data_IF_244058512118
#
_entry.id   IF_244058512118
#
_cell.length_a   1.000
_cell.length_b   1.000
_cell.length_c   1.000
_cell.angle_alpha   90.00
_cell.angle_beta   90.00
_cell.angle_gamma   90.00
#
_symmetry.space_group_name_H-M   'P 1'
#
loop_
_entity.id
_entity.type
_entity.pdbx_description
1 polymer ?
#
# COMPACT_ATOMS: atom_id res chain seq x y z
N UNK A 1 -27.34 -30.71 19.78
CA UNK A 1 -27.51 -31.83 18.68
C UNK A 1 -28.07 -30.63 17.29
N UNK A 2 -28.23 -29.39 17.14
CA UNK A 2 -28.64 -28.32 16.45
C UNK A 2 -27.89 -27.75 15.89
N UNK A 3 -26.76 -27.58 15.91
CA UNK A 3 -25.32 -26.43 15.86
C UNK A 3 -24.40 -26.96 14.56
N UNK A 4 -24.57 -28.44 14.19
CA UNK A 4 -23.48 -28.70 13.25
C UNK A 4 -24.46 -28.76 12.01
N UNK A 5 -25.31 -29.23 11.75
CA UNK A 5 -26.09 -29.00 10.52
C UNK A 5 -26.11 -28.19 9.71
N UNK A 6 -26.12 -26.79 10.44
CA UNK A 6 -26.11 -25.28 9.84
C UNK A 6 -24.93 -24.71 8.65
N UNK A 7 -24.02 -25.69 9.82
CA UNK A 7 -22.58 -25.14 8.84
C UNK A 7 -22.35 -25.63 7.85
N UNK A 8 -22.58 -27.10 7.54
CA UNK A 8 -22.32 -27.68 6.58
C UNK A 8 -23.58 -27.55 5.45
N UNK A 9 -24.77 -27.20 5.43
CA UNK A 9 -25.51 -26.31 4.26
C UNK A 9 -24.88 -24.83 4.04
N UNK A 10 -24.61 -24.04 4.82
CA UNK A 10 -23.48 -22.40 4.10
C UNK A 10 -22.26 -23.14 3.24
N UNK A 11 -21.69 -24.31 3.53
CA UNK A 11 -20.56 -24.62 2.48
C UNK A 11 -20.94 -24.79 1.07
N UNK A 12 -22.33 -25.10 0.55
CA UNK A 12 -22.37 -26.05 -0.33
C UNK A 12 -22.99 -25.33 -1.24
N UNK A 13 -23.76 -23.82 -1.13
CA UNK A 13 -24.86 -23.09 -1.53
C UNK A 13 -23.71 -21.56 -2.30
N UNK A 14 -22.90 -20.96 -1.39
CA UNK A 14 -21.50 -20.18 -1.11
C UNK A 14 -19.97 -20.95 -1.55
N UNK A 15 -19.72 -20.79 -3.18
CA UNK A 15 -18.20 -21.67 -2.58
C UNK A 15 -17.57 -20.12 -2.29
N UNK A 16 -16.57 -20.51 -1.35
CA UNK A 16 -15.47 -19.51 -0.78
C UNK A 16 -14.86 -18.93 -2.20
N UNK A 17 -15.47 -17.88 -2.97
CA UNK A 17 -14.74 -17.40 -4.06
C UNK A 17 -13.90 -16.49 -3.22
N UNK A 18 -12.31 -16.92 -3.04
CA UNK A 18 -11.36 -15.96 -2.80
C UNK A 18 -11.72 -14.54 -1.66
N UNK A 19 -11.31 -14.52 -0.18
CA UNK A 19 -12.18 -13.71 0.60
C UNK A 19 -10.96 -12.66 -0.04
N UNK A 20 -11.88 -11.67 -0.40
CA UNK A 20 -11.00 -10.18 -0.82
C UNK A 20 -10.57 -9.73 0.38
N UNK A 21 -9.37 -10.00 1.16
CA UNK A 21 -8.87 -9.44 1.95
C UNK A 21 -9.14 -7.59 1.58
N UNK A 22 -9.41 -7.28 2.66
CA UNK A 22 -9.32 -5.52 2.26
C UNK A 22 -8.09 -5.60 2.67
N UNK A 23 -7.05 -5.21 1.41
CA UNK A 23 -5.60 -4.53 1.89
C UNK A 23 -5.85 -3.25 2.41
N UNK A 24 -4.68 -3.32 3.38
CA UNK A 24 -4.41 -2.00 4.13
C UNK A 24 -3.75 -1.14 3.01
N UNK A 25 -4.31 0.39 3.11
CA UNK A 25 -3.77 1.46 2.06
C UNK A 25 -3.19 2.51 2.88
N UNK A 26 -1.94 3.54 1.90
CA UNK A 26 -1.88 4.30 2.07
C UNK A 26 -1.54 5.27 1.43
N UNK A 27 -1.50 6.81 1.10
CA UNK A 27 -0.98 8.02 0.10
C UNK A 27 0.22 8.37 0.96
N UNK A 28 1.28 7.77 0.65
CA UNK A 28 2.52 7.95 0.79
C UNK A 28 3.44 9.18 0.31
N UNK A 29 3.30 10.22 0.73
CA UNK A 29 4.01 12.20 0.44
C UNK A 29 5.53 11.98 0.48
N UNK A 30 5.89 12.04 -0.79
CA UNK A 30 7.29 11.77 -0.66
C UNK A 30 8.03 13.17 -0.96
N UNK A 31 8.92 13.90 -0.13
CA UNK A 31 9.89 14.86 -0.80
C UNK A 31 10.88 14.37 -1.25
N UNK A 32 11.76 14.90 -2.22
CA UNK A 32 12.66 14.45 -3.13
C UNK A 32 13.80 15.62 -3.26
N UNK A 33 15.51 14.80 -3.24
CA UNK A 33 16.46 15.88 -3.95
C UNK A 33 15.96 16.87 -5.48
N UNK A 34 16.37 18.06 -5.50
CA UNK A 34 15.89 18.96 -6.55
C UNK A 34 16.45 17.87 -7.88
N UNK A 35 15.38 17.77 -8.62
CA UNK A 35 15.83 17.12 -10.32
C UNK A 35 15.84 15.64 -10.22
N UNK A 36 15.71 15.26 -9.13
CA UNK A 36 15.29 13.47 -9.31
C UNK A 36 14.17 12.59 -8.64
N UNK A 37 13.17 13.72 -8.86
CA UNK A 37 11.24 13.79 -9.00
C UNK A 37 11.17 12.48 -10.08
N UNK A 38 11.64 12.16 -10.82
CA UNK A 38 11.38 11.30 -11.79
C UNK A 38 12.02 10.40 -11.83
N UNK A 39 13.12 9.66 -11.40
CA UNK A 39 14.30 8.83 -11.08
C UNK A 39 13.04 7.90 -9.51
N UNK A 40 13.03 8.96 -8.90
CA UNK A 40 12.45 8.36 -7.42
C UNK A 40 11.24 7.88 -7.79
N UNK A 41 10.56 8.51 -8.50
CA UNK A 41 9.00 8.01 -8.89
C UNK A 41 9.18 6.62 -9.70
N UNK A 42 10.16 7.15 -10.69
CA UNK A 42 10.56 5.52 -11.27
C UNK A 42 11.09 4.03 -10.76
N UNK A 43 12.04 4.55 -9.75
CA UNK A 43 12.23 3.85 -8.77
C UNK A 43 11.03 2.88 -8.10
N UNK A 44 10.31 3.59 -7.38
CA UNK A 44 8.81 3.58 -6.38
C UNK A 44 8.09 2.60 -7.56
N UNK A 45 8.03 2.85 -8.67
CA UNK A 45 7.05 2.16 -9.34
C UNK A 45 7.47 0.27 -9.88
N UNK A 46 8.87 0.13 -9.09
CA UNK A 46 9.47 -1.09 -9.23
C UNK A 46 8.72 -2.08 -8.29
N UNK A 47 8.49 -1.13 -6.89
CA UNK A 47 7.82 -2.13 -6.06
C UNK A 47 6.90 -2.81 -6.25
N UNK A 48 6.28 -3.67 -6.02
CA UNK A 48 4.71 -4.45 -6.03
C UNK A 48 3.68 -3.99 -4.91
N UNK A 49 4.30 -3.28 -3.57
CA UNK A 49 3.70 -2.69 -2.80
C UNK A 49 2.83 -1.57 -3.52
N UNK A 50 4.07 -0.46 -4.14
CA UNK A 50 3.26 0.60 -4.89
C UNK A 50 2.63 0.67 -5.97
N UNK A 51 1.28 0.86 -5.91
CA UNK A 51 0.43 0.91 -6.66
C UNK A 51 -0.24 1.52 -7.75
N UNK A 52 0.57 2.84 -7.96
CA UNK A 52 0.80 4.48 -8.43
C UNK A 52 1.44 5.20 -7.52
N UNK A 53 2.63 5.78 -8.67
CA UNK A 53 3.36 7.22 -7.77
C UNK A 53 3.69 7.95 -9.12
N UNK A 54 3.03 9.07 -8.97
CA UNK A 54 2.88 10.46 -9.58
C UNK A 54 4.28 11.46 -9.14
N UNK A 55 4.52 12.14 -9.91
CA UNK A 55 5.35 13.61 -9.65
C UNK A 55 4.42 14.77 -9.72
N UNK A 56 4.22 15.26 -8.70
CA UNK A 56 2.91 16.22 -8.16
C UNK A 56 3.97 17.44 -7.71
N UNK A 57 2.59 18.46 -7.92
CA UNK A 57 3.26 19.71 -7.31
C UNK A 57 2.36 20.22 -5.99
N UNK A 58 2.91 20.36 -4.75
CA UNK A 58 2.16 20.02 -3.23
C UNK A 58 2.91 20.32 -2.12
N UNK A 59 2.85 20.01 -1.35
CA UNK A 59 4.11 19.70 0.09
C UNK A 59 4.52 18.84 -0.45
N UNK A 60 4.65 17.67 -1.15
CA UNK A 60 5.39 16.62 -1.32
C UNK A 60 5.48 16.45 -3.30
N UNK A 61 6.75 16.14 -3.45
CA UNK A 61 7.24 15.83 -5.06
C UNK A 61 6.83 15.05 -5.75
N UNK A 62 6.40 14.20 -4.74
CA UNK A 62 6.28 12.75 -5.37
C UNK A 62 5.09 11.88 -4.65
N UNK A 63 4.19 11.61 -4.94
CA UNK A 63 3.03 11.16 -4.12
C UNK A 63 2.74 9.59 -4.56
N UNK A 64 2.53 8.71 -3.98
CA UNK A 64 2.31 7.43 -4.04
C UNK A 64 1.23 6.56 -3.11
N UNK A 65 0.76 6.01 -3.95
CA UNK A 65 -0.60 4.96 -3.15
C UNK A 65 0.39 3.48 -2.97
N UNK A 66 0.35 3.51 -1.93
CA UNK A 66 0.48 1.82 -1.15
C UNK A 66 -0.30 1.14 -0.89
N UNK A 67 -0.18 -0.43 -1.04
CA UNK A 67 -1.17 -1.38 -0.47
C UNK A 67 0.08 -2.67 -0.08
N UNK A 68 -1.11 -3.04 1.04
CA UNK A 68 -0.40 -4.28 1.84
C UNK A 68 -0.89 -4.63 2.46
N UNK A 69 -1.10 -6.33 3.36
CA UNK A 69 -1.73 -7.07 4.04
C UNK A 69 -2.54 -6.35 5.15
N UNK A 70 -1.31 -5.27 5.93
CA UNK A 70 -1.55 -4.64 6.85
C UNK A 70 -0.99 -3.36 7.33
N UNK A 71 -1.36 -2.54 8.25
CA UNK A 71 -0.81 -1.15 8.52
C UNK A 71 0.94 -1.56 8.58
N UNK A 72 0.73 -2.48 9.30
CA UNK A 72 2.63 -2.82 9.89
C UNK A 72 3.41 -3.14 8.82
N UNK A 73 2.53 -3.92 8.02
CA UNK A 73 3.67 -4.07 6.60
C UNK A 73 3.66 -2.83 5.67
N UNK A 74 2.82 -2.36 5.50
CA UNK A 74 3.27 -0.57 4.51
C UNK A 74 4.16 -0.02 5.49
N UNK A 75 4.12 0.22 7.13
CA UNK A 75 4.89 1.01 7.77
C UNK A 75 6.60 0.22 7.55
N UNK A 76 6.45 -1.66 8.07
CA UNK A 76 7.70 -1.75 7.42
C UNK A 76 7.94 -1.68 5.84
N UNK A 77 7.54 -1.99 5.33
CA UNK A 77 8.02 -1.55 3.68
C UNK A 77 8.48 -0.05 3.89
N UNK A 78 8.10 1.20 3.91
CA UNK A 78 8.29 2.63 4.14
C UNK A 78 9.49 2.63 4.28
N UNK A 79 9.83 2.21 5.88
CA UNK A 79 11.04 2.53 6.28
C UNK A 79 12.18 1.28 5.72
N UNK A 80 11.90 0.10 5.08
CA UNK A 80 12.86 -0.11 5.34
C UNK A 80 13.13 -0.79 3.67
N UNK A 81 12.22 -0.12 2.81
CA UNK A 81 12.84 0.19 1.59
C UNK A 81 12.55 1.33 0.46
N UNK A 82 11.33 1.95 0.90
CA UNK A 82 10.50 2.92 -0.16
C UNK A 82 11.95 4.27 0.40
N UNK A 83 11.94 4.26 1.80
CA UNK A 83 12.92 5.45 1.95
C UNK A 83 13.91 5.25 2.33
N UNK A 84 14.62 4.56 1.87
CA UNK A 84 16.35 4.04 1.52
C UNK A 84 16.43 4.44 -0.47
N UNK A 85 15.38 4.61 -0.85
CA UNK A 85 15.38 4.98 -1.87
C UNK A 85 16.12 6.50 -2.30
N UNK A 86 17.42 5.93 -2.52
CA UNK A 86 18.33 7.20 -3.27
C UNK A 86 17.73 8.78 -4.20
N UNK A 87 17.74 9.74 -3.46
CA UNK A 87 17.36 10.84 -3.89
C UNK A 87 15.88 11.21 -2.92
N UNK A 88 15.25 10.08 -1.91
CA UNK A 88 14.07 10.37 -0.87
C UNK A 88 14.59 11.07 0.77
N UNK A 89 14.02 12.39 0.77
CA UNK A 89 14.62 13.45 1.71
C UNK A 89 13.65 13.34 3.00
N UNK A 90 12.78 13.18 2.97
CA UNK A 90 11.48 12.40 3.65
C UNK A 90 10.38 12.04 3.30
N UNK A 91 9.30 11.69 4.37
CA UNK A 91 8.26 11.03 3.96
C UNK A 91 7.17 11.54 4.82
N UNK A 92 5.95 11.62 4.68
CA UNK A 92 4.67 11.09 5.15
C UNK A 92 3.87 10.36 4.85
N UNK A 93 3.05 9.46 5.48
CA UNK A 93 2.33 8.46 5.53
C UNK A 93 0.86 8.77 6.15
N UNK A 94 -0.10 8.89 4.71
CA UNK A 94 -1.31 8.97 5.54
C UNK A 94 -2.36 7.65 5.05
N UNK A 95 -2.23 7.14 6.26
CA UNK A 95 -3.16 5.48 6.15
C UNK A 95 -4.59 5.61 5.76
N UNK A 96 -5.22 5.13 4.93
CA UNK A 96 -6.51 5.04 4.45
C UNK A 96 -7.38 4.28 5.53
N UNK A 97 -8.29 5.06 5.78
CA UNK A 97 -9.12 4.21 6.88
C UNK A 97 -10.64 3.96 6.39
N UNK A 98 -10.96 4.21 5.25
CA UNK A 98 -11.92 3.86 4.46
C UNK A 98 -11.71 3.44 2.91
#
# INVERSE_FOLDING_TARGET
>A
MFFLVRKLFIAIAYPVTKEVREMAKAYLKIKVEMGRERAVRDALLTFEEVKAAEVTTGDQDVLALVEADSYDDILQVVIDRLRTIKGVTGTTTDLVLE
#
